data_IF_765574132636
#
_entry.id   IF_765574132636
#
_cell.length_a   1.000
_cell.length_b   1.000
_cell.length_c   1.000
_cell.angle_alpha   90.00
_cell.angle_beta   90.00
_cell.angle_gamma   90.00
#
_symmetry.space_group_name_H-M   'P 1'
#
loop_
_entity.id
_entity.type
_entity.pdbx_description
1 polymer ?
#
# COMPACT_ATOMS: atom_id res chain seq x y z
N UNK A 1 50.53 -50.04 27.57
CA UNK A 1 48.94 -50.13 27.59
C UNK A 1 48.84 -48.48 27.22
N UNK A 2 48.43 -48.37 26.16
CA UNK A 2 48.32 -47.11 25.54
C UNK A 2 46.60 -46.66 25.01
N UNK A 3 45.96 -46.17 26.16
CA UNK A 3 44.50 -45.73 26.04
C UNK A 3 44.30 -44.95 24.99
N UNK A 4 43.91 -44.90 23.44
CA UNK A 4 43.32 -43.87 22.64
C UNK A 4 41.96 -43.08 23.47
N UNK A 5 42.13 -42.07 23.71
CA UNK A 5 40.80 -41.30 23.70
C UNK A 5 39.66 -40.71 22.56
N UNK A 6 38.77 -40.96 22.52
CA UNK A 6 37.76 -41.10 21.21
C UNK A 6 37.03 -39.36 21.83
N UNK A 7 36.83 -38.96 20.30
CA UNK A 7 36.61 -37.67 20.07
C UNK A 7 34.42 -37.93 20.63
N UNK A 8 33.92 -37.07 21.07
CA UNK A 8 33.09 -37.56 21.48
C UNK A 8 32.03 -36.33 20.26
N UNK A 9 31.53 -37.48 19.16
CA UNK A 9 30.47 -36.46 18.34
C UNK A 9 29.46 -35.92 19.31
N UNK A 10 28.71 -35.47 19.28
CA UNK A 10 27.73 -34.76 20.16
C UNK A 10 26.77 -34.24 18.87
N UNK A 11 25.88 -35.04 18.34
CA UNK A 11 24.33 -35.25 18.46
C UNK A 11 23.59 -33.52 17.55
N UNK A 12 24.17 -33.58 16.05
CA UNK A 12 23.42 -32.79 15.12
C UNK A 12 22.75 -33.64 13.71
N UNK A 13 21.54 -34.11 14.94
CA UNK A 13 20.67 -34.96 13.28
C UNK A 13 19.41 -35.33 14.33
N UNK A 14 18.64 -34.61 13.43
CA UNK A 14 17.27 -35.25 13.05
C UNK A 14 15.88 -34.21 13.84
N UNK A 15 16.26 -33.09 13.42
CA UNK A 15 14.39 -32.20 13.33
C UNK A 15 14.86 -32.35 11.66
N UNK A 16 13.39 -33.73 10.97
CA UNK A 16 13.02 -33.73 10.22
C UNK A 16 12.99 -32.81 9.25
N UNK A 17 13.53 -32.99 7.90
CA UNK A 17 13.32 -31.58 7.06
C UNK A 17 12.46 -31.11 7.21
N UNK A 18 12.09 -29.93 8.07
CA UNK A 18 11.05 -28.94 7.57
C UNK A 18 10.93 -28.15 6.47
N UNK A 19 10.33 -28.20 5.73
CA UNK A 19 9.94 -26.97 4.33
C UNK A 19 9.59 -25.44 5.07
N UNK A 20 10.92 -25.30 5.84
CA UNK A 20 10.63 -23.56 6.12
C UNK A 20 10.16 -22.44 5.52
N UNK A 21 10.23 -22.90 3.72
CA UNK A 21 9.92 -22.17 2.86
C UNK A 21 7.98 -22.08 2.87
N UNK A 22 7.46 -23.31 2.64
CA UNK A 22 6.22 -23.87 3.13
C UNK A 22 5.22 -23.33 3.73
N UNK A 23 6.23 -23.62 5.39
CA UNK A 23 5.61 -22.53 6.88
C UNK A 23 5.35 -21.69 6.54
N UNK A 24 6.67 -20.87 6.39
CA UNK A 24 6.60 -19.39 6.38
C UNK A 24 5.59 -18.99 5.57
N UNK A 25 5.35 -19.77 4.25
CA UNK A 25 4.53 -19.05 3.67
C UNK A 25 2.83 -19.20 3.79
N UNK A 26 2.95 -20.43 4.68
CA UNK A 26 1.32 -20.86 5.37
C UNK A 26 1.45 -19.68 6.79
N UNK A 27 1.88 -19.51 7.66
CA UNK A 27 2.20 -18.68 8.56
C UNK A 27 1.88 -17.00 8.47
N UNK A 28 2.51 -16.77 7.29
CA UNK A 28 2.16 -15.70 6.29
C UNK A 28 1.12 -15.14 5.98
N UNK A 29 0.61 -16.49 5.49
CA UNK A 29 -0.88 -15.96 4.98
C UNK A 29 -1.87 -15.95 5.90
N UNK A 30 -1.88 -16.81 7.07
CA UNK A 30 -2.54 -16.47 8.57
C UNK A 30 -2.24 -15.71 8.86
N UNK A 31 -1.27 -14.87 9.05
CA UNK A 31 -1.47 -13.36 8.99
C UNK A 31 -1.44 -12.38 8.77
N UNK A 32 -2.05 -12.40 7.27
CA UNK A 32 -2.56 -11.82 6.60
C UNK A 32 -1.08 -10.70 6.08
N UNK A 33 -0.01 -11.00 5.95
CA UNK A 33 1.16 -10.38 5.77
C UNK A 33 1.92 -10.67 4.24
N UNK A 34 0.98 -9.93 3.14
CA UNK A 34 1.37 -11.01 2.21
C UNK A 34 2.70 -10.15 1.28
N UNK A 35 3.09 -9.11 1.89
CA UNK A 35 4.40 -8.31 1.74
C UNK A 35 5.30 -8.76 2.55
N UNK A 36 5.63 -9.72 2.99
CA UNK A 36 6.65 -10.03 4.22
C UNK A 36 6.85 -11.10 3.84
N UNK A 37 6.08 -11.94 3.18
CA UNK A 37 6.03 -13.22 2.78
C UNK A 37 6.68 -13.08 1.43
N UNK A 38 6.72 -12.39 0.16
CA UNK A 38 7.28 -12.09 -0.67
C UNK A 38 8.45 -11.40 -0.50
N UNK A 39 8.98 -10.68 0.66
CA UNK A 39 10.09 -9.81 1.50
C UNK A 39 11.16 -11.39 2.08
N UNK A 40 10.35 -11.69 2.69
CA UNK A 40 11.39 -12.57 3.69
C UNK A 40 12.60 -13.16 3.10
N UNK A 41 12.43 -14.21 2.00
CA UNK A 41 13.68 -14.56 1.03
C UNK A 41 14.55 -13.73 1.14
N UNK A 42 14.64 -12.34 0.27
CA UNK A 42 15.27 -11.69 0.39
C UNK A 42 16.37 -11.01 1.40
N UNK A 43 15.54 -10.79 2.52
CA UNK A 43 15.95 -9.94 3.91
C UNK A 43 16.10 -10.98 4.32
N UNK A 44 15.96 -12.71 4.64
CA UNK A 44 17.24 -13.44 4.87
C UNK A 44 18.54 -13.54 4.30
N UNK A 45 18.44 -13.31 3.16
CA UNK A 45 19.94 -13.23 2.24
C UNK A 45 20.73 -12.30 2.63
N UNK A 46 20.24 -11.11 2.96
CA UNK A 46 20.74 -10.06 3.71
C UNK A 46 21.10 -10.03 5.22
N UNK A 47 20.17 -10.56 5.54
CA UNK A 47 20.39 -10.90 6.95
C UNK A 47 22.09 -11.34 7.14
N UNK A 48 22.14 -12.41 6.16
CA UNK A 48 22.84 -13.24 6.26
C UNK A 48 24.49 -12.85 5.81
N UNK A 49 24.35 -11.42 5.05
CA UNK A 49 25.28 -10.98 4.37
C UNK A 49 26.22 -10.07 5.14
N UNK A 50 25.02 -9.36 5.97
CA UNK A 50 25.26 -8.29 7.19
C UNK A 50 25.61 -8.61 8.57
N UNK A 51 25.80 -9.97 9.08
CA UNK A 51 25.46 -10.70 10.13
C UNK A 51 24.43 -10.29 11.32
N UNK A 52 23.09 -9.74 10.67
CA UNK A 52 22.60 -9.60 11.59
C UNK A 52 21.68 -10.35 12.57
N UNK A 53 21.37 -9.28 13.75
CA UNK A 53 21.15 -10.31 15.25
C UNK A 53 19.30 -11.14 14.45
N UNK A 54 19.05 -12.41 15.26
CA UNK A 54 17.52 -12.50 14.66
C UNK A 54 16.46 -11.64 15.20
N UNK A 55 16.55 -10.29 16.12
CA UNK A 55 15.97 -9.64 15.96
C UNK A 55 15.71 -8.51 15.22
N UNK A 56 17.09 -8.28 14.77
CA UNK A 56 16.84 -6.96 13.41
C UNK A 56 16.53 -7.39 12.24
N UNK A 57 16.50 -9.22 12.07
CA UNK A 57 15.88 -9.53 11.05
C UNK A 57 14.41 -9.71 11.27
N UNK A 58 14.04 -9.90 12.17
CA UNK A 58 12.45 -9.82 12.63
C UNK A 58 11.95 -8.58 12.54
N UNK A 59 12.45 -7.21 13.29
CA UNK A 59 12.18 -6.00 13.04
C UNK A 59 12.36 -5.65 11.93
N UNK A 60 12.76 -5.80 10.80
CA UNK A 60 13.17 -5.17 9.44
C UNK A 60 11.90 -6.72 8.28
N UNK A 61 11.43 -7.48 8.74
CA UNK A 61 10.62 -8.12 8.43
C UNK A 61 8.83 -7.49 8.73
N UNK A 62 9.29 -7.54 10.05
CA UNK A 62 7.89 -6.63 10.51
C UNK A 62 7.75 -5.12 9.97
N UNK A 63 8.91 -4.18 10.12
CA UNK A 63 8.77 -3.11 8.99
C UNK A 63 7.94 -3.09 8.19
N UNK A 64 8.84 -4.37 6.99
CA UNK A 64 8.03 -3.84 6.02
C UNK A 64 6.79 -3.54 5.14
N UNK A 65 5.98 -4.73 6.23
CA UNK A 65 4.42 -5.28 6.62
C UNK A 65 4.31 -4.35 6.62
N UNK A 66 4.28 -3.40 7.98
CA UNK A 66 3.51 -2.04 8.46
C UNK A 66 3.45 -1.01 7.31
N UNK A 67 4.80 -0.56 6.77
CA UNK A 67 5.12 -0.24 5.83
C UNK A 67 4.26 -0.13 4.50
N UNK A 68 4.11 -1.04 4.10
CA UNK A 68 3.69 -2.00 3.15
C UNK A 68 1.54 -1.54 3.40
N UNK A 69 1.65 -1.91 4.62
CA UNK A 69 0.08 -1.46 4.90
C UNK A 69 -0.58 0.06 4.90
N UNK A 70 0.66 0.98 5.59
CA UNK A 70 0.10 2.27 5.37
C UNK A 70 0.14 2.53 4.22
N UNK A 71 0.57 2.42 3.73
CA UNK A 71 0.77 2.23 2.07
C UNK A 71 -0.20 2.01 1.07
N UNK A 72 -0.90 1.02 1.53
CA UNK A 72 -1.93 0.36 0.63
C UNK A 72 -3.74 0.65 1.43
N UNK A 73 -3.07 0.87 3.00
CA UNK A 73 -4.20 1.50 3.30
C UNK A 73 -4.48 2.75 3.56
N UNK A 74 -4.19 3.79 2.54
CA UNK A 74 -4.24 5.16 2.02
C UNK A 74 -5.20 5.33 0.21
N UNK A 75 -4.31 4.11 -0.20
CA UNK A 75 -4.54 3.92 -1.90
C UNK A 75 -5.77 3.26 -1.69
N UNK A 76 -6.24 2.23 -0.71
CA UNK A 76 -7.31 1.19 -0.65
C UNK A 76 -8.59 2.38 -0.11
N UNK A 77 -8.59 3.25 0.58
CA UNK A 77 -9.47 4.27 0.45
C UNK A 77 -10.08 5.03 -0.61
N UNK A 78 -8.53 5.63 -0.94
CA UNK A 78 -8.41 6.55 -2.24
C UNK A 78 -9.70 5.67 -3.36
N UNK A 79 -9.33 4.36 -3.91
CA UNK A 79 -9.81 3.64 -4.53
C UNK A 79 -11.29 3.05 -4.51
N UNK A 80 -11.78 2.44 -3.39
CA UNK A 80 -12.66 2.78 -2.53
C UNK A 80 -13.90 4.26 -2.50
N UNK A 81 -13.67 5.44 -2.91
CA UNK A 81 -14.06 6.36 -2.69
C UNK A 81 -14.49 6.36 -4.41
N UNK A 82 -14.50 5.65 -5.21
CA UNK A 82 -14.40 5.45 -6.31
C UNK A 82 -15.17 7.37 -7.02
N UNK A 83 -13.75 8.16 -6.39
CA UNK A 83 -13.72 9.17 -7.75
C UNK A 83 -13.47 9.26 -9.20
N UNK A 84 -13.89 9.73 -9.83
CA UNK A 84 -14.00 9.93 -11.19
C UNK A 84 -12.29 10.19 -11.47
N UNK A 85 -11.48 10.86 -10.92
CA UNK A 85 -10.12 11.50 -11.10
C UNK A 85 -9.53 11.28 -9.70
N UNK A 86 -8.55 11.69 -9.44
CA UNK A 86 -7.42 11.90 -8.04
C UNK A 86 -7.60 13.33 -8.00
N UNK A 87 -7.77 13.78 -6.74
CA UNK A 87 -7.97 14.90 -6.28
C UNK A 87 -7.29 15.60 -4.63
N UNK A 88 -6.18 16.38 -5.25
CA UNK A 88 -5.80 16.95 -4.34
C UNK A 88 -5.80 17.86 -3.86
N UNK A 89 -5.80 18.54 -2.59
CA UNK A 89 -5.80 19.64 -2.10
C UNK A 89 -5.44 21.10 -3.30
N UNK A 90 -3.86 20.63 -3.60
CA UNK A 90 -3.00 21.67 -4.62
C UNK A 90 -3.97 21.89 -6.11
N UNK A 91 -4.96 21.08 -6.11
CA UNK A 91 -5.52 21.28 -7.56
C UNK A 91 -6.73 21.99 -7.25
N UNK A 92 -7.10 22.41 -6.35
CA UNK A 92 -8.04 23.66 -5.71
C UNK A 92 -8.13 24.58 -6.86
N UNK A 93 -9.34 25.10 -7.69
CA UNK A 93 -9.56 26.08 -8.17
C UNK A 93 -10.62 27.16 -7.25
N UNK A 94 -9.82 28.01 -6.96
CA UNK A 94 -10.28 29.43 -6.05
C UNK A 94 -10.92 30.14 -7.23
N UNK A 95 -10.58 30.29 -8.70
CA UNK A 95 -11.82 30.91 -9.23
C UNK A 95 -13.12 30.52 -9.36
N UNK A 96 -13.20 29.44 -9.40
CA UNK A 96 -14.39 28.95 -9.68
C UNK A 96 -15.33 28.42 -8.16
N UNK A 97 -14.76 28.82 -6.78
CA UNK A 97 -15.05 28.63 -5.58
C UNK A 97 -15.22 30.30 -5.04
N UNK A 98 -15.71 31.00 -5.50
CA UNK A 98 -16.15 32.31 -5.42
C UNK A 98 -16.77 32.47 -3.78
N UNK A 99 -15.81 32.84 -2.92
CA UNK A 99 -15.99 33.21 -1.43
C UNK A 99 -15.40 32.17 -0.24
N UNK A 100 -14.94 31.39 -1.40
CA UNK A 100 -14.03 30.61 0.09
C UNK A 100 -12.73 31.64 0.63
N UNK A 101 -11.90 31.67 1.68
CA UNK A 101 -11.11 32.36 2.32
C UNK A 101 -9.61 31.47 1.71
N UNK A 102 -8.62 31.32 1.34
CA UNK A 102 -7.47 30.93 0.45
C UNK A 102 -7.25 30.47 2.29
N UNK A 103 -6.93 31.18 2.76
CA UNK A 103 -6.49 30.42 4.71
C UNK A 103 -7.25 29.92 5.08
N UNK A 104 -8.52 29.80 4.93
CA UNK A 104 -9.39 28.17 5.11
C UNK A 104 -8.66 27.43 4.62
N UNK A 105 -8.51 27.13 3.21
CA UNK A 105 -7.85 25.84 2.33
C UNK A 105 -7.17 25.50 2.56
N UNK A 106 -6.53 26.73 2.91
CA UNK A 106 -4.24 25.79 3.59
C UNK A 106 -5.03 25.52 5.03
N UNK A 107 -5.80 25.89 5.63
CA UNK A 107 -5.30 25.36 7.52
C UNK A 107 -6.40 23.65 6.91
N UNK A 108 -6.98 23.66 6.12
CA UNK A 108 -7.44 21.89 5.87
C UNK A 108 -6.11 21.00 5.42
N UNK A 109 -5.33 21.95 4.96
CA UNK A 109 -4.12 21.40 4.92
C UNK A 109 -3.25 20.61 5.51
N UNK A 110 -3.48 21.51 7.15
CA UNK A 110 -2.80 20.93 8.23
C UNK A 110 -3.35 19.44 8.90
N UNK A 111 -4.79 19.06 7.99
CA UNK A 111 -5.19 18.11 8.55
C UNK A 111 -5.94 18.17 9.63
N UNK A 112 -5.94 19.31 10.75
CA UNK A 112 -6.43 19.39 11.82
C UNK A 112 -7.94 18.72 11.80
N UNK A 113 -8.43 19.16 11.13
CA UNK A 113 -10.46 18.14 10.86
C UNK A 113 -10.17 16.83 11.37
N UNK A 114 -9.23 16.39 10.73
CA UNK A 114 -9.15 15.14 11.03
C UNK A 114 -9.08 14.32 12.85
N UNK A 115 -8.63 15.22 13.39
CA UNK A 115 -7.74 15.03 14.57
C UNK A 115 -9.23 15.57 15.72
N UNK A 116 -9.52 16.83 15.16
CA UNK A 116 -11.17 17.33 15.56
C UNK A 116 -11.86 16.26 15.01
N UNK A 117 -12.18 15.37 14.92
CA UNK A 117 -12.96 14.33 14.22
C UNK A 117 -14.38 15.35 12.67
N UNK A 118 -14.20 16.56 12.09
CA UNK A 118 -14.90 16.90 12.02
C UNK A 118 -14.63 17.05 10.23
N UNK A 119 -16.02 16.94 9.38
CA UNK A 119 -16.36 16.25 8.09
C UNK A 119 -16.15 17.45 7.23
N UNK A 120 -15.02 17.30 6.48
CA UNK A 120 -15.13 18.38 5.56
C UNK A 120 -15.27 17.39 4.28
N UNK A 121 -16.12 18.41 3.70
CA UNK A 121 -17.06 17.67 2.10
C UNK A 121 -16.58 18.99 1.27
N UNK A 122 -15.70 18.81 -0.11
CA UNK A 122 -15.65 19.63 -1.67
C UNK A 122 -16.77 19.49 -2.36
N UNK A 123 -17.83 20.18 -2.54
CA UNK A 123 -18.93 19.96 -3.40
C UNK A 123 -18.59 20.84 -4.40
N UNK A 124 -17.85 20.67 -5.62
CA UNK A 124 -17.78 21.33 -6.82
C UNK A 124 -19.27 21.17 -7.69
N UNK A 125 -19.24 22.41 -8.49
CA UNK A 125 -20.82 22.37 -9.61
C UNK A 125 -20.46 20.55 -10.28
N UNK A 126 -21.89 19.81 -10.45
CA UNK A 126 -22.10 18.90 -10.92
C UNK A 126 -21.59 18.99 -12.42
N UNK A 127 -20.67 18.17 -12.41
CA UNK A 127 -20.49 17.71 -13.98
C UNK A 127 -21.29 16.01 -13.73
N UNK A 128 -22.47 16.50 -14.31
CA UNK A 128 -23.27 15.05 -14.91
C UNK A 128 -22.26 14.01 -15.55
N UNK A 129 -21.67 12.58 -15.08
CA UNK A 129 -21.12 11.99 -16.04
C UNK A 129 -22.03 11.36 -17.15
N UNK A 130 -22.34 12.25 -18.19
CA UNK A 130 -23.66 11.11 -19.46
C UNK A 130 -22.89 12.09 -20.60
N UNK A 131 -22.07 12.02 -21.34
CA UNK A 131 -22.14 12.24 -23.12
C UNK A 131 -22.90 13.20 -23.62
N UNK A 132 -22.24 14.10 -23.43
CA UNK A 132 -22.27 15.13 -24.72
C UNK A 132 -20.94 15.48 -25.40
N UNK A 133 -19.91 14.67 -26.28
CA UNK A 133 -19.40 14.92 -27.27
C UNK A 133 -20.49 15.50 -28.31
N UNK A 134 -20.78 16.34 -28.47
CA UNK A 134 -20.82 17.53 -29.70
C UNK A 134 -19.99 18.45 -30.17
N UNK A 135 -19.50 18.01 -30.92
CA UNK A 135 -18.62 18.13 -32.19
C UNK A 135 -19.43 19.38 -33.18
N UNK A 136 -19.14 20.48 -34.20
CA UNK A 136 -19.55 21.17 -34.60
C UNK A 136 -20.51 20.98 -36.11
N UNK A 137 -21.53 21.82 -36.03
CA UNK A 137 -21.99 21.19 -37.54
C UNK A 137 -21.32 21.55 -38.60
N UNK A 138 -20.88 20.75 -39.36
CA UNK A 138 -20.90 20.25 -41.13
C UNK A 138 -19.60 19.39 -41.17
N UNK A 139 -21.09 18.01 -41.79
CA UNK A 139 -20.90 16.87 -42.70
C UNK A 139 -22.17 16.00 -42.54
N UNK A 140 -22.38 15.81 -44.26
CA UNK A 140 -23.03 14.61 -44.38
C UNK A 140 -24.03 14.33 -44.26
N UNK A 141 -24.91 15.57 -45.07
CA UNK A 141 -26.06 14.71 -45.71
C UNK A 141 -26.68 13.34 -46.25
N UNK A 142 -27.50 13.16 -45.70
CA UNK A 142 -28.18 11.96 -46.51
C UNK A 142 -28.29 10.49 -46.19
N UNK A 143 -29.28 10.05 -46.36
CA UNK A 143 -29.29 8.62 -46.06
C UNK A 143 -29.37 7.44 -44.37
N UNK A 144 -30.45 7.57 -44.50
CA UNK A 144 -31.18 6.31 -43.72
C UNK A 144 -31.68 6.00 -42.66
N UNK A 145 -33.17 6.27 -43.11
CA UNK A 145 -34.22 5.92 -41.99
C UNK A 145 -34.08 4.55 -42.78
N UNK A 146 -33.82 3.54 -41.55
CA UNK A 146 -34.48 2.01 -41.09
C UNK A 146 -34.77 1.71 -39.96
#
# INVERSE_FOLDING_TARGET
>A
MTTKTATTKTAAASVASRDLTAEIGFLTRALKAPTMREAVARLAERARAESWTHEEFLVACLQREVSARESHGGEGRIRAARFPSRKSLEEFDFDHARGLKRDTIAHLGTLDFVVAKDNVVFLGPVVIVGSVARWPHSACSGRCCD
#
